data_IF_135437608909
#
_entry.id   IF_135437608909
#
_cell.length_a   1.000
_cell.length_b   1.000
_cell.length_c   1.000
_cell.angle_alpha   90.00
_cell.angle_beta   90.00
_cell.angle_gamma   90.00
#
_symmetry.space_group_name_H-M   'P 1'
#
loop_
_entity.id
_entity.type
_entity.pdbx_description
1 polymer ?
#
# COMPACT_ATOMS: atom_id res chain seq x y z
N UNK A 1 24.31 10.69 -16.00
CA UNK A 1 24.27 10.82 -15.01
C UNK A 1 22.78 10.09 -13.96
N UNK A 2 22.96 8.98 -14.20
CA UNK A 2 22.86 8.07 -12.91
C UNK A 2 21.20 8.15 -12.16
N UNK A 3 21.12 6.73 -11.88
CA UNK A 3 20.07 6.02 -11.90
C UNK A 3 19.39 4.70 -11.49
N UNK A 4 20.72 3.73 -11.93
CA UNK A 4 20.59 2.06 -11.63
C UNK A 4 19.62 1.75 -10.86
N UNK A 5 18.49 1.48 -10.86
CA UNK A 5 17.51 0.30 -10.20
C UNK A 5 18.18 -0.86 -10.49
N UNK A 6 19.12 -1.42 -9.27
CA UNK A 6 19.49 -2.50 -8.91
C UNK A 6 18.38 -2.83 -7.70
N UNK A 7 17.15 -2.96 -8.82
CA UNK A 7 16.28 -3.61 -7.43
C UNK A 7 16.58 -5.89 -7.67
N UNK A 8 17.32 -5.81 -6.35
CA UNK A 8 17.73 -7.35 -6.45
C UNK A 8 17.03 -7.79 -4.71
N UNK A 9 16.10 -7.25 -4.47
CA UNK A 9 14.77 -7.73 -3.46
C UNK A 9 13.45 -7.30 -4.12
N UNK A 10 12.85 -8.36 -3.77
CA UNK A 10 11.42 -8.96 -4.83
C UNK A 10 10.54 -7.95 -4.59
N UNK A 11 11.14 -6.77 -5.14
CA UNK A 11 9.71 -5.25 -4.87
C UNK A 11 8.40 -5.64 -5.75
N UNK A 12 7.37 -5.96 -4.70
CA UNK A 12 6.54 -6.40 -5.19
C UNK A 12 5.20 -5.08 -5.21
N UNK A 13 3.91 -5.35 -5.78
CA UNK A 13 3.36 -4.25 -6.37
C UNK A 13 1.63 -4.99 -5.65
N UNK A 14 1.01 -4.40 -4.61
CA UNK A 14 -0.44 -5.44 -4.30
C UNK A 14 -1.21 -3.95 -4.75
N UNK A 15 -2.49 -3.97 -5.51
CA UNK A 15 -3.44 -3.40 -4.92
C UNK A 15 -4.34 -3.68 -3.67
N UNK A 16 -4.50 -2.74 -2.77
CA UNK A 16 -5.47 -3.17 -1.86
C UNK A 16 -6.73 -2.30 -1.79
N UNK A 17 -8.03 -3.08 -1.90
CA UNK A 17 -9.26 -2.66 -1.75
C UNK A 17 -9.52 -1.75 -0.21
N UNK A 18 -9.56 -0.35 0.16
CA UNK A 18 -9.88 0.19 1.01
C UNK A 18 -11.09 0.30 1.28
N UNK A 19 -12.04 0.19 2.36
CA UNK A 19 -12.85 -0.16 2.70
C UNK A 19 -13.22 1.47 3.63
N UNK A 20 -14.65 1.78 4.19
CA UNK A 20 -14.89 3.31 4.49
C UNK A 20 -14.20 4.24 4.57
N UNK A 21 -13.19 4.19 3.13
CA UNK A 21 -12.69 6.14 2.65
C UNK A 21 -13.74 6.53 1.84
N UNK A 22 -14.17 7.14 2.47
CA UNK A 22 -15.91 7.86 2.67
C UNK A 22 -15.64 9.46 3.05
N UNK A 23 -14.47 10.27 3.46
CA UNK A 23 -14.20 11.35 4.23
C UNK A 23 -13.00 12.00 2.80
N UNK A 24 -13.40 13.48 2.57
CA UNK A 24 -11.88 14.23 1.79
C UNK A 24 -10.77 13.71 2.44
N UNK A 25 -10.13 13.87 3.69
CA UNK A 25 -9.28 13.54 4.34
C UNK A 25 -8.80 11.90 4.37
N UNK A 26 -9.80 10.91 4.57
CA UNK A 26 -9.49 9.50 4.45
C UNK A 26 -8.24 8.86 3.85
N UNK A 27 -7.93 9.06 2.03
CA UNK A 27 -6.57 9.12 1.40
C UNK A 27 -5.78 9.18 2.14
N UNK A 28 -5.48 10.54 2.45
CA UNK A 28 -4.41 10.88 3.09
C UNK A 28 -4.10 9.87 4.64
N UNK A 29 -5.01 9.83 5.26
CA UNK A 29 -4.43 8.76 6.35
C UNK A 29 -3.81 7.39 6.32
N UNK A 30 -4.62 6.92 5.15
CA UNK A 30 -4.44 5.42 4.54
C UNK A 30 -2.87 5.35 3.85
N UNK A 31 -2.81 6.58 3.02
CA UNK A 31 -1.17 6.60 2.25
C UNK A 31 -0.39 6.87 3.91
N UNK A 32 -0.68 7.85 4.59
CA UNK A 32 0.51 7.63 5.35
C UNK A 32 0.83 6.50 6.03
N UNK A 33 -0.58 5.54 6.38
CA UNK A 33 -0.04 4.53 7.36
C UNK A 33 0.40 3.66 6.51
N UNK A 34 0.07 2.98 5.12
CA UNK A 34 0.64 2.62 4.51
C UNK A 34 2.45 2.96 4.44
N UNK A 35 2.92 4.41 4.20
CA UNK A 35 4.34 4.44 4.34
C UNK A 35 5.27 4.56 5.57
N UNK A 36 4.44 4.74 6.73
CA UNK A 36 5.16 3.97 7.91
C UNK A 36 5.85 2.66 8.10
N UNK A 37 5.15 2.06 7.23
CA UNK A 37 5.38 0.47 7.63
C UNK A 37 7.02 0.14 6.93
N UNK A 38 7.99 -0.59 7.52
CA UNK A 38 8.98 -0.43 7.07
C UNK A 38 9.14 -1.87 5.93
N UNK A 39 9.54 -1.27 4.91
CA UNK A 39 9.48 -1.97 3.66
C UNK A 39 8.68 -1.86 2.49
N UNK A 40 7.78 -0.78 2.98
CA UNK A 40 7.34 0.11 1.94
C UNK A 40 8.16 1.47 1.38
N UNK A 41 7.97 0.81 -0.44
CA UNK A 41 8.65 1.97 -1.18
C UNK A 41 7.78 2.50 -1.45
N UNK A 42 7.07 2.38 -2.03
CA UNK A 42 5.80 3.66 -2.80
C UNK A 42 4.33 3.25 -2.22
N UNK A 43 3.39 4.51 -2.21
CA UNK A 43 2.13 4.31 -1.83
C UNK A 43 1.14 5.31 -2.58
N UNK A 44 0.34 4.46 -3.77
CA UNK A 44 -0.65 5.45 -4.38
C UNK A 44 -1.64 5.00 -4.34
N UNK A 45 -2.84 5.78 -3.60
CA UNK A 45 -3.99 6.08 -3.07
C UNK A 45 -5.00 6.44 -4.22
N UNK A 46 -6.01 6.03 -4.74
CA UNK A 46 -6.91 6.27 -5.84
C UNK A 46 -8.06 6.11 -5.04
N UNK A 47 -8.99 7.73 -4.50
CA UNK A 47 -9.80 7.74 -3.62
C UNK A 47 -11.36 7.66 -4.81
N UNK A 48 -11.31 7.83 -5.94
CA UNK A 48 -11.97 7.21 -7.16
C UNK A 48 -12.80 6.05 -6.93
N UNK A 49 -11.28 5.16 -6.97
CA UNK A 49 -11.37 3.65 -7.30
C UNK A 49 -11.28 3.01 -5.85
N UNK A 50 -11.46 3.83 -4.63
CA UNK A 50 -11.35 3.30 -3.86
C UNK A 50 -10.42 1.83 -3.68
N UNK A 51 -9.09 2.57 -4.23
CA UNK A 51 -7.56 1.55 -3.57
C UNK A 51 -6.48 2.28 -3.48
N UNK A 52 -5.66 1.42 -2.71
CA UNK A 52 -4.23 1.79 -2.67
C UNK A 52 -2.74 1.10 -3.45
N UNK A 53 -2.61 1.36 -4.39
CA UNK A 53 -1.26 1.03 -4.73
C UNK A 53 -0.14 0.87 -3.80
N UNK A 54 0.42 -0.67 -3.55
CA UNK A 54 1.31 -0.43 -2.46
C UNK A 54 2.77 -1.07 -3.03
N UNK A 55 3.81 -0.42 -3.45
CA UNK A 55 4.84 -1.08 -3.53
C UNK A 55 6.13 -1.10 -2.65
N UNK A 56 6.02 -2.57 -1.83
CA UNK A 56 6.71 -3.27 -1.19
C UNK A 56 8.23 -4.56 -1.36
N UNK A 57 8.66 -4.19 -0.21
CA UNK A 57 9.69 -5.20 -0.62
C UNK A 57 9.12 -6.73 0.29
N UNK A 58 8.56 -7.79 -0.61
CA UNK A 58 8.11 -8.90 -0.12
C UNK A 58 9.20 -10.07 0.98
N UNK A 59 10.03 -9.15 1.39
CA UNK A 59 11.44 -10.33 2.17
C UNK A 59 11.29 -9.30 3.55
N UNK A 60 10.56 -7.96 3.07
CA UNK A 60 10.46 -7.42 4.92
C UNK A 60 9.38 -7.28 5.38
N UNK A 61 7.56 -7.47 4.19
CA UNK A 61 6.33 -7.09 4.69
C UNK A 61 5.58 -8.16 4.28
N UNK A 62 4.61 -8.29 4.45
CA UNK A 62 3.94 -9.27 4.42
C UNK A 62 2.17 -8.50 3.66
N UNK A 63 1.23 -8.74 2.73
CA UNK A 63 -0.08 -8.36 2.39
C UNK A 63 -0.85 -8.10 4.00
N UNK A 64 -0.59 -8.89 4.83
CA UNK A 64 -1.47 -8.87 5.77
C UNK A 64 -1.17 -8.09 6.98
N UNK A 65 0.41 -7.66 6.67
CA UNK A 65 0.79 -6.74 7.73
C UNK A 65 0.07 -5.25 6.99
N UNK A 66 0.10 -5.27 6.01
CA UNK A 66 -0.32 -3.99 5.50
C UNK A 66 -1.67 -3.73 5.37
N UNK A 67 -2.26 -4.78 4.85
CA UNK A 67 -3.72 -4.27 5.84
C UNK A 67 -4.11 -4.30 7.29
N UNK A 68 -3.36 -4.84 8.00
CA UNK A 68 -3.47 -4.78 8.63
C UNK A 68 -3.19 -3.04 9.62
N UNK A 69 -2.12 -2.93 9.18
CA UNK A 69 -1.86 -1.33 9.27
C UNK A 69 -3.08 0.01 8.99
N UNK A 70 -3.64 -0.24 7.96
CA UNK A 70 -5.00 0.09 7.69
C UNK A 70 -5.99 -0.26 8.81
N UNK A 71 -6.38 -1.18 8.85
CA UNK A 71 -7.28 -1.99 9.78
C UNK A 71 -7.10 -1.20 11.07
N UNK A 72 -5.75 -0.84 11.64
CA UNK A 72 -5.80 -0.08 13.10
C UNK A 72 -5.68 1.28 13.00
N UNK A 73 -6.29 1.86 11.59
CA UNK A 73 -6.79 3.02 11.64
C UNK A 73 -7.71 3.22 11.18
N UNK A 74 -8.93 2.51 11.39
CA UNK A 74 -9.79 2.32 11.03
C UNK A 74 -10.57 1.87 9.60
N UNK A 75 -9.12 1.92 8.87
CA UNK A 75 -9.78 1.19 7.16
C UNK A 75 -9.48 0.12 6.96
N UNK A 76 -10.29 -0.45 7.27
CA UNK A 76 -10.05 -2.15 6.77
C UNK A 76 -10.46 -2.65 5.36
N UNK A 77 -9.44 -3.11 4.49
CA UNK A 77 -8.64 -3.12 3.38
C UNK A 77 -8.18 -4.53 2.98
N UNK A 78 -8.58 -5.06 1.61
CA UNK A 78 -8.67 -6.20 1.06
C UNK A 78 -7.59 -5.97 -0.01
N UNK A 79 -6.49 -7.28 -0.16
CA UNK A 79 -5.48 -7.70 -1.35
C UNK A 79 -6.39 -8.13 -2.17
N UNK A 80 -6.67 -7.32 -3.62
CA UNK A 80 -7.00 -7.71 -4.69
C UNK A 80 -5.02 -7.85 -5.92
N UNK A 81 -5.39 -9.37 -6.07
CA UNK A 81 -4.88 -9.22 -7.10
C UNK A 81 -4.47 -9.01 -8.36
N UNK A 82 -3.55 -8.39 -8.51
CA UNK A 82 -3.11 -7.77 -9.50
C UNK A 82 -2.84 -8.88 -10.34
N UNK A 83 -3.69 -9.51 -11.46
CA UNK A 83 -3.54 -10.26 -12.26
C UNK A 83 -2.40 -10.13 -13.21
N UNK A 84 -1.38 -11.07 -12.82
CA UNK A 84 -0.32 -10.75 -13.71
C UNK A 84 -0.10 -12.65 -14.23
#
# INVERSE_FOLDING_TARGET
>A
MLGSATASAAEKTVKLTVENMTCTSCPYIVQKSLKIVDGVTDVQVSFANRTALVTYDDSKVTIEQLTDATFQQGFPSKSAKLGI
#
